data_IF_300131453654
#
_entry.id   IF_300131453654
#
_cell.length_a   1.000
_cell.length_b   1.000
_cell.length_c   1.000
_cell.angle_alpha   90.00
_cell.angle_beta   90.00
_cell.angle_gamma   90.00
#
_symmetry.space_group_name_H-M   'P 1'
#
loop_
_entity.id
_entity.type
_entity.pdbx_description
1 polymer ?
#
# COMPACT_ATOMS: atom_id res chain seq x y z
N UNK A 1 11.77 -26.26 -16.78
CA UNK A 1 13.03 -25.34 -17.23
C UNK A 1 11.41 -24.79 -18.53
N UNK A 2 10.66 -25.88 -18.99
CA UNK A 2 9.96 -25.17 -19.91
C UNK A 2 8.68 -24.10 -19.46
N UNK A 3 8.26 -23.91 -18.08
CA UNK A 3 7.41 -23.19 -17.55
C UNK A 3 8.13 -21.70 -17.85
N UNK A 4 9.17 -21.55 -17.42
CA UNK A 4 9.79 -20.39 -17.88
C UNK A 4 9.85 -19.83 -18.95
N UNK A 5 10.57 -20.89 -19.86
CA UNK A 5 11.32 -20.89 -21.14
C UNK A 5 9.89 -20.31 -22.03
N UNK A 6 8.91 -21.25 -21.61
CA UNK A 6 7.69 -20.46 -22.49
C UNK A 6 7.18 -18.86 -21.68
N UNK A 7 7.15 -18.43 -20.67
CA UNK A 7 7.24 -17.54 -19.96
C UNK A 7 8.26 -16.33 -20.53
N UNK A 8 9.14 -16.39 -21.04
CA UNK A 8 10.14 -15.97 -22.56
C UNK A 8 10.30 -15.80 -23.75
N UNK A 9 9.47 -16.77 -24.13
CA UNK A 9 9.43 -16.62 -25.27
C UNK A 9 10.81 -17.60 -25.77
N UNK A 10 11.61 -18.09 -25.10
CA UNK A 10 12.75 -18.69 -25.71
C UNK A 10 12.96 -20.17 -25.29
N UNK A 11 13.42 -21.10 -26.56
CA UNK A 11 13.68 -22.62 -26.56
C UNK A 11 13.78 -23.07 -24.69
N UNK A 12 13.78 -23.75 -24.51
CA UNK A 12 14.02 -24.70 -23.13
C UNK A 12 15.33 -25.17 -23.15
N UNK A 13 15.97 -25.61 -24.19
CA UNK A 13 17.40 -25.83 -24.38
C UNK A 13 18.01 -25.01 -24.59
N UNK A 14 17.42 -23.56 -25.14
CA UNK A 14 18.44 -22.57 -24.88
C UNK A 14 18.50 -21.79 -23.53
N UNK A 15 17.07 -21.62 -22.91
CA UNK A 15 17.38 -21.19 -21.17
C UNK A 15 17.98 -22.02 -20.76
N UNK A 16 18.26 -23.32 -20.80
CA UNK A 16 19.41 -24.12 -20.03
C UNK A 16 20.48 -24.14 -19.94
N UNK A 17 21.30 -23.23 -21.32
CA UNK A 17 22.71 -22.77 -21.58
C UNK A 17 22.59 -21.07 -20.78
N UNK A 18 22.00 -20.87 -20.32
CA UNK A 18 21.69 -19.33 -19.67
C UNK A 18 22.01 -19.70 -18.50
N UNK A 19 23.53 -18.88 -18.00
CA UNK A 19 24.45 -18.81 -17.05
C UNK A 19 23.71 -18.22 -15.60
N UNK A 20 23.01 -18.49 -15.15
CA UNK A 20 22.71 -18.02 -14.13
C UNK A 20 23.85 -17.32 -12.97
N UNK A 21 24.28 -17.64 -13.22
CA UNK A 21 25.87 -16.86 -12.21
C UNK A 21 25.82 -15.45 -12.67
N UNK A 22 25.69 -14.83 -14.06
CA UNK A 22 25.69 -14.02 -14.64
C UNK A 22 24.36 -13.41 -14.92
N UNK A 23 23.22 -13.71 -14.13
CA UNK A 23 22.20 -12.97 -13.94
C UNK A 23 22.32 -11.48 -12.85
N UNK A 24 23.46 -11.60 -11.85
CA UNK A 24 23.68 -10.24 -10.93
C UNK A 24 23.63 -9.23 -12.46
N UNK A 25 24.84 -9.62 -13.32
CA UNK A 25 25.41 -8.53 -14.27
C UNK A 25 24.54 -7.88 -15.23
N UNK A 26 23.78 -8.81 -15.90
CA UNK A 26 22.32 -8.72 -16.92
C UNK A 26 21.26 -8.10 -16.23
N UNK A 27 21.36 -8.13 -14.50
CA UNK A 27 20.04 -7.29 -13.92
C UNK A 27 20.65 -6.06 -13.81
N UNK A 28 22.00 -5.72 -13.07
CA UNK A 28 22.85 -4.59 -13.71
C UNK A 28 22.74 -3.42 -15.16
N UNK A 29 22.66 -4.52 -16.32
CA UNK A 29 22.91 -3.64 -17.34
C UNK A 29 21.21 -3.21 -17.82
N UNK A 30 20.39 -4.63 -17.48
CA UNK A 30 19.03 -4.05 -17.80
C UNK A 30 18.23 -2.79 -17.15
N UNK A 31 18.85 -2.94 -15.91
CA UNK A 31 18.49 -1.27 -14.90
C UNK A 31 19.20 -0.28 -15.69
N UNK A 32 20.43 -0.58 -16.10
CA UNK A 32 21.11 0.99 -16.71
C UNK A 32 20.58 1.63 -18.53
N UNK A 33 20.36 0.15 -18.83
CA UNK A 33 19.47 0.46 -20.30
C UNK A 33 18.32 1.17 -19.78
N UNK A 34 17.30 0.73 -19.04
CA UNK A 34 15.97 1.34 -19.16
C UNK A 34 15.92 2.46 -17.55
N UNK A 35 17.45 2.69 -17.28
CA UNK A 35 17.47 3.79 -16.74
C UNK A 35 16.17 4.02 -15.01
N UNK A 36 16.32 2.81 -14.63
CA UNK A 36 15.56 2.29 -13.59
C UNK A 36 16.78 2.57 -12.21
N UNK A 37 16.58 2.72 -11.30
CA UNK A 37 17.12 3.14 -9.71
C UNK A 37 16.63 1.64 -8.48
N UNK A 38 17.22 1.09 -8.33
CA UNK A 38 17.39 0.20 -7.36
C UNK A 38 16.61 0.68 -6.21
N UNK A 39 15.56 -0.15 -5.62
CA UNK A 39 14.57 -0.16 -4.80
C UNK A 39 14.91 0.52 -3.60
N UNK A 40 16.84 -0.19 -2.73
CA UNK A 40 17.46 0.39 -1.81
C UNK A 40 17.59 1.58 -1.99
N UNK A 41 17.84 2.26 -2.95
CA UNK A 41 18.30 3.56 -2.94
C UNK A 41 17.10 4.74 -2.55
N UNK A 42 15.13 4.52 -2.71
CA UNK A 42 14.86 5.13 -2.56
C UNK A 42 14.72 4.95 -0.42
N UNK A 43 14.96 4.28 -0.12
CA UNK A 43 14.80 3.92 0.92
C UNK A 43 13.27 3.95 1.64
N UNK A 44 13.04 3.12 3.17
CA UNK A 44 11.61 3.08 3.12
C UNK A 44 11.03 4.24 3.52
N UNK A 45 11.79 5.51 3.66
CA UNK A 45 11.04 6.88 4.29
C UNK A 45 10.42 7.59 3.28
N UNK A 46 11.05 7.49 2.14
CA UNK A 46 10.24 8.10 0.59
C UNK A 46 9.46 7.39 -0.14
N UNK A 47 9.53 6.11 0.23
CA UNK A 47 8.38 5.16 -0.59
C UNK A 47 7.25 5.17 0.31
N UNK A 48 7.31 5.56 1.46
CA UNK A 48 6.13 5.83 2.35
C UNK A 48 5.45 7.04 2.59
N UNK A 49 5.87 8.15 2.16
CA UNK A 49 5.54 9.44 2.11
C UNK A 49 4.65 9.70 0.89
N UNK A 50 4.72 9.22 -0.18
CA UNK A 50 4.01 9.49 -0.94
C UNK A 50 2.51 9.04 -0.68
N UNK A 51 2.23 7.87 -0.62
CA UNK A 51 1.02 6.81 -0.63
C UNK A 51 0.30 7.70 0.72
N UNK A 52 1.19 7.81 1.90
CA UNK A 52 0.51 8.55 2.83
C UNK A 52 0.10 9.63 2.49
N UNK A 53 0.31 10.43 2.04
CA UNK A 53 -0.44 12.15 1.40
C UNK A 53 -1.52 12.19 0.01
N UNK A 54 -0.99 11.18 -0.58
CA UNK A 54 -1.83 11.20 -1.76
C UNK A 54 -2.72 9.81 -2.34
N UNK A 55 -2.29 8.70 -1.61
CA UNK A 55 -3.26 7.84 -1.71
C UNK A 55 -3.98 7.37 -0.70
N UNK A 56 -3.30 7.05 0.71
CA UNK A 56 -4.29 6.76 2.00
C UNK A 56 -5.69 7.49 2.06
N UNK A 57 -5.84 9.09 1.53
CA UNK A 57 -6.95 9.76 1.98
C UNK A 57 -7.83 9.01 1.02
N UNK A 58 -7.64 8.68 -0.53
CA UNK A 58 -8.80 8.35 -1.24
C UNK A 58 -9.00 7.52 -1.57
N UNK A 59 -8.35 6.65 -0.81
CA UNK A 59 -8.44 4.93 -1.54
C UNK A 59 -8.61 3.77 -0.09
N UNK A 60 -9.60 3.21 -0.08
CA UNK A 60 -9.57 2.49 1.17
C UNK A 60 -8.87 1.37 1.01
N UNK A 61 -9.51 0.51 -0.10
CA UNK A 61 -9.41 -1.00 -0.66
C UNK A 61 -7.66 -1.23 -0.94
N UNK A 62 -7.30 -1.99 -0.09
CA UNK A 62 -5.77 -2.18 0.05
C UNK A 62 -4.82 -2.44 -1.54
N UNK A 63 -5.97 -3.56 -2.29
CA UNK A 63 -5.65 -3.69 -3.93
C UNK A 63 -4.54 -2.74 -4.45
N UNK A 64 -5.73 -1.21 -4.37
CA UNK A 64 -5.70 -0.24 -5.45
C UNK A 64 -4.59 0.41 -4.50
N UNK A 65 -4.19 1.04 -3.31
CA UNK A 65 -2.70 1.13 -2.84
C UNK A 65 -1.97 0.18 -3.33
N UNK A 66 -1.77 -0.75 -3.71
CA UNK A 66 -0.64 -1.60 -3.99
C UNK A 66 -0.75 -1.59 -5.46
N UNK A 67 -1.94 -1.37 -6.24
CA UNK A 67 -1.57 -1.07 -7.77
C UNK A 67 -1.07 0.18 -8.26
N UNK A 68 -1.36 1.43 -7.36
CA UNK A 68 -0.81 2.69 -7.18
C UNK A 68 0.88 2.94 -6.83
N UNK A 69 1.02 2.67 -6.15
CA UNK A 69 2.29 2.29 -5.87
C UNK A 69 3.24 1.77 -6.91
N UNK A 70 3.26 0.07 -7.61
CA UNK A 70 3.57 0.27 -8.12
C UNK A 70 3.17 1.14 -9.50
N UNK A 71 2.60 1.60 -9.82
CA UNK A 71 2.38 2.69 -10.92
C UNK A 71 3.54 3.74 -10.64
N UNK A 72 3.86 4.44 -9.39
CA UNK A 72 4.54 5.29 -8.82
C UNK A 72 5.90 5.27 -8.86
N UNK A 73 6.27 3.77 -8.71
CA UNK A 73 7.44 3.27 -8.55
C UNK A 73 8.24 3.72 -10.02
N UNK A 74 7.13 3.13 -11.36
CA UNK A 74 7.69 2.97 -12.98
C UNK A 74 7.40 4.71 -13.02
N UNK A 75 6.69 5.51 -12.89
CA UNK A 75 6.76 6.60 -13.47
C UNK A 75 8.26 7.46 -12.81
N UNK A 76 8.40 6.86 -11.47
CA UNK A 76 9.90 7.22 -10.67
C UNK A 76 10.91 6.80 -11.54
N UNK A 77 10.77 5.75 -12.25
CA UNK A 77 11.82 5.03 -12.50
C UNK A 77 12.64 3.86 -11.74
N UNK A 78 12.12 3.53 -10.47
CA UNK A 78 12.17 2.71 -9.60
C UNK A 78 11.61 1.30 -9.71
N UNK A 79 12.87 0.35 -9.47
CA UNK A 79 12.81 -1.06 -9.74
C UNK A 79 11.56 -1.07 -8.55
N UNK A 80 10.47 -1.89 -8.99
CA UNK A 80 9.55 -2.15 -7.69
C UNK A 80 10.34 -3.10 -6.66
N UNK A 81 9.80 -2.74 -5.24
CA UNK A 81 10.39 -3.50 -4.46
C UNK A 81 9.84 -4.76 -4.29
N UNK A 82 10.06 -6.08 -3.46
CA UNK A 82 9.67 -7.16 -3.34
C UNK A 82 8.53 -7.21 -2.67
N UNK A 83 7.03 -8.30 -2.90
CA UNK A 83 5.30 -8.22 -2.56
C UNK A 83 5.93 -7.95 -0.93
N UNK A 84 6.65 -8.66 -0.23
CA UNK A 84 7.04 -8.23 1.34
C UNK A 84 7.02 -7.07 1.26
N UNK A 85 7.74 -6.44 0.82
CA UNK A 85 8.20 -5.11 1.52
C UNK A 85 7.06 -3.90 1.00
N UNK A 86 6.79 -4.01 -0.10
CA UNK A 86 5.16 -3.07 -0.87
C UNK A 86 4.53 -3.00 0.10
N UNK A 87 4.01 -4.42 0.78
CA UNK A 87 3.37 -4.15 2.26
C UNK A 87 3.42 -3.50 3.65
N UNK A 88 4.76 -3.62 3.33
CA UNK A 88 5.01 -3.03 4.82
C UNK A 88 5.16 -1.52 4.56
N UNK A 89 5.64 -1.04 3.12
CA UNK A 89 5.44 0.13 2.91
C UNK A 89 3.72 0.78 3.19
N UNK A 90 2.75 -0.34 2.71
CA UNK A 90 1.57 -0.04 2.27
C UNK A 90 0.70 0.25 3.85
N UNK A 91 1.71 -0.59 4.84
CA UNK A 91 0.97 -0.75 5.94
C UNK A 91 1.40 0.65 7.11
N UNK A 92 3.05 1.00 6.81
CA UNK A 92 3.42 1.86 7.51
C UNK A 92 3.00 3.24 6.97
N UNK A 93 2.38 3.63 5.33
CA UNK A 93 2.12 4.80 5.19
C UNK A 93 0.28 5.20 5.81
N UNK A 94 -0.31 4.02 6.30
CA UNK A 94 -1.82 3.97 6.03
C UNK A 94 -1.63 4.24 7.68
N UNK A 95 -0.77 3.56 8.33
CA UNK A 95 -0.70 4.13 9.94
C UNK A 95 -0.74 5.35 10.21
N UNK A 96 0.54 5.48 9.21
CA UNK A 96 0.84 7.34 9.62
C UNK A 96 -0.18 8.04 9.12
N UNK A 97 -0.98 8.18 7.87
CA UNK A 97 -1.90 8.69 7.70
C UNK A 97 -3.60 8.51 8.61
N UNK A 98 -3.95 7.39 9.02
CA UNK A 98 -4.71 7.19 10.27
C UNK A 98 -4.29 7.82 11.73
N UNK A 99 -3.35 8.28 11.81
CA UNK A 99 -2.56 8.92 13.07
C UNK A 99 -2.85 10.73 12.88
N UNK A 100 -2.63 10.85 12.11
CA UNK A 100 -2.82 12.20 11.22
C UNK A 100 -3.77 12.40 11.26
N UNK A 101 -4.57 11.52 10.40
CA UNK A 101 -6.00 11.98 10.61
C UNK A 101 -6.34 12.39 11.74
N UNK A 102 -6.67 10.78 12.96
CA UNK A 102 -7.03 10.47 14.11
C UNK A 102 -7.15 11.98 14.82
N UNK A 103 -6.07 12.64 15.02
CA UNK A 103 -4.63 13.61 15.76
C UNK A 103 -5.83 15.15 15.28
N UNK A 104 -5.68 14.89 14.25
CA UNK A 104 -6.33 16.50 13.19
C UNK A 104 -8.18 16.34 13.44
N UNK A 105 -8.92 15.52 13.71
CA UNK A 105 -10.09 15.01 13.93
C UNK A 105 -10.24 15.26 15.61
N UNK A 106 -9.37 15.18 16.09
CA UNK A 106 -9.58 15.30 17.28
C UNK A 106 -9.61 16.58 18.13
N UNK A 107 -8.53 17.23 17.45
CA UNK A 107 -8.30 19.00 17.88
C UNK A 107 -9.64 19.29 17.03
N UNK A 108 -10.01 19.29 16.26
CA UNK A 108 -10.68 20.09 15.44
C UNK A 108 -12.46 19.46 16.15
N UNK A 109 -12.47 18.41 17.02
CA UNK A 109 -14.24 18.32 17.74
C UNK A 109 -13.52 19.14 19.06
N UNK A 110 -12.29 18.86 19.34
CA UNK A 110 -12.03 19.91 20.82
C UNK A 110 -12.53 19.21 22.07
N UNK A 111 -11.99 19.27 23.15
CA UNK A 111 -12.76 18.53 24.30
C UNK A 111 -13.87 17.96 25.16
N UNK A 112 -14.72 19.04 24.23
CA UNK A 112 -16.39 18.67 24.53
C UNK A 112 -16.62 17.49 23.37
N UNK A 113 -16.68 17.90 22.48
CA UNK A 113 -16.53 16.90 20.99
C UNK A 113 -16.40 15.52 21.29
N UNK A 114 -15.31 15.67 21.89
CA UNK A 114 -14.03 13.65 22.20
C UNK A 114 -14.56 13.30 23.49
N UNK A 115 -14.97 14.13 24.19
CA UNK A 115 -15.84 13.19 25.69
C UNK A 115 -17.34 12.93 25.62
N UNK A 116 -17.82 13.19 24.62
CA UNK A 116 -19.03 12.56 23.78
C UNK A 116 -19.05 11.46 22.74
N UNK A 117 -17.79 11.58 22.20
CA UNK A 117 -17.78 10.07 21.22
C UNK A 117 -18.29 8.77 21.69
N UNK A 118 -17.83 8.56 23.13
CA UNK A 118 -18.05 6.87 23.39
C UNK A 118 -19.38 6.99 23.87
N UNK A 119 -19.94 7.96 24.31
CA UNK A 119 -21.62 7.89 24.66
C UNK A 119 -22.33 8.08 23.30
N UNK A 120 -22.21 8.63 21.93
CA UNK A 120 -22.86 8.29 21.07
C UNK A 120 -22.87 6.66 20.52
N UNK A 121 -21.49 6.29 20.65
CA UNK A 121 -21.11 4.70 20.36
C UNK A 121 -21.92 3.71 21.13
N UNK A 122 -22.14 3.63 22.06
CA UNK A 122 -23.08 3.02 23.23
C UNK A 122 -24.42 3.04 22.86
N UNK A 123 -25.06 4.41 22.44
CA UNK A 123 -26.20 4.75 22.17
C UNK A 123 -26.47 4.62 20.43
N UNK A 124 -25.86 4.09 19.88
CA UNK A 124 -26.13 3.07 18.76
C UNK A 124 -25.96 1.74 18.89
N UNK A 125 -25.06 0.70 19.48
CA UNK A 125 -24.69 0.05 19.86
C UNK A 125 -25.25 -0.76 21.28
N UNK A 126 -26.95 -0.49 20.81
CA UNK A 126 -27.56 -0.85 21.93
C UNK A 126 -27.65 -2.62 21.92
N UNK A 127 -27.47 -3.29 20.92
CA UNK A 127 -27.10 -4.76 20.81
C UNK A 127 -25.35 -5.18 21.19
N UNK A 128 -24.89 -4.39 21.56
CA UNK A 128 -23.63 -4.65 22.58
C UNK A 128 -22.14 -5.28 21.79
N UNK A 129 -22.43 -5.32 20.27
CA UNK A 129 -20.60 -5.78 19.80
C UNK A 129 -20.63 -5.48 18.29
N UNK A 130 -21.98 -4.76 17.47
CA UNK A 130 -22.18 -4.93 15.81
C UNK A 130 -21.23 -3.57 15.47
N UNK A 131 -21.65 -2.20 16.60
CA UNK A 131 -21.52 -1.32 15.52
C UNK A 131 -19.60 -0.79 15.54
N UNK A 132 -19.20 -0.95 16.43
CA UNK A 132 -17.74 -0.92 16.05
C UNK A 132 -16.94 -1.81 15.59
N UNK A 133 -17.47 -3.16 15.06
CA UNK A 133 -17.23 -4.64 14.36
C UNK A 133 -17.44 -4.15 12.68
N UNK A 134 -18.76 -3.30 12.52
CA UNK A 134 -18.83 -2.69 11.31
C UNK A 134 -18.62 -2.06 10.83
N UNK A 135 -17.84 -1.20 12.12
CA UNK A 135 -17.17 0.07 11.49
C UNK A 135 -15.68 -0.15 11.12
N UNK A 136 -15.37 -1.49 11.68
CA UNK A 136 -14.05 -1.72 10.96
C UNK A 136 -14.26 -2.63 9.69
N UNK A 137 -15.66 -3.26 9.88
CA UNK A 137 -15.41 -3.88 8.27
C UNK A 137 -15.48 -3.05 6.85
N UNK A 138 -16.15 -2.02 7.45
CA UNK A 138 -17.09 -1.36 6.51
C UNK A 138 -17.00 0.64 6.83
N UNK A 139 -16.03 1.19 7.20
CA UNK A 139 -16.16 2.52 7.73
C UNK A 139 -17.05 3.31 7.20
N UNK A 140 -17.18 3.21 5.63
CA UNK A 140 -18.01 4.11 4.75
C UNK A 140 -19.73 3.60 4.66
N UNK A 141 -19.85 2.05 5.19
CA UNK A 141 -21.12 1.75 5.95
C UNK A 141 -22.41 2.31 6.71
N UNK A 142 -21.95 2.93 7.47
CA UNK A 142 -22.78 3.46 8.65
C UNK A 142 -22.85 4.82 8.18
N UNK A 143 -22.78 6.10 7.35
CA UNK A 143 -23.05 6.80 7.01
C UNK A 143 -24.23 7.50 5.74
N UNK A 144 -25.00 6.44 5.42
CA UNK A 144 -25.84 6.67 4.59
C UNK A 144 -27.47 6.16 5.42
N UNK A 145 -27.83 7.46 6.32
CA UNK A 145 -29.38 7.13 6.60
C UNK A 145 -29.95 8.02 5.52
N UNK A 146 -30.74 7.54 4.79
CA UNK A 146 -31.41 8.34 3.68
C UNK A 146 -32.35 9.27 4.49
N UNK A 147 -31.92 10.42 3.58
CA UNK A 147 -33.36 11.66 4.01
C UNK A 147 -34.67 10.87 3.97
#
# INVERSE_FOLDING_TARGET
MEYVAGLVKVPAAELAKYDLAGAKRHRKQIREALGLRPSAFAGEGQLTVWPTAEVCPVESVEDRHREALLVECRARKIEPPGRTRIEKVLVAARGRWEKAFCTRTIERLGRRGTARLPALVAEDDEDGTALPAVLKRAPAAVGRTPC
#
